data_IF_512735917370
#
_entry.id   IF_512735917370
#
_cell.length_a   1.000
_cell.length_b   1.000
_cell.length_c   1.000
_cell.angle_alpha   90.00
_cell.angle_beta   90.00
_cell.angle_gamma   90.00
#
_symmetry.space_group_name_H-M   'P 1'
#
loop_
_entity.id
_entity.type
_entity.pdbx_description
1 polymer ?
#
# COMPACT_ATOMS: atom_id res chain seq x y z
N UNK A 1 11.81 7.24 -5.17
CA UNK A 1 11.06 8.05 -5.71
C UNK A 1 11.74 9.77 -5.03
N UNK A 2 12.13 9.79 -3.96
CA UNK A 2 12.99 11.22 -3.73
C UNK A 2 14.12 11.09 -4.47
N UNK A 3 15.29 10.36 -4.47
CA UNK A 3 16.05 10.45 -5.83
C UNK A 3 15.73 10.56 -7.44
N UNK A 4 14.61 9.99 -7.66
CA UNK A 4 14.28 10.19 -8.88
C UNK A 4 12.91 11.66 -8.89
N UNK A 5 12.81 12.14 -7.88
CA UNK A 5 12.49 13.69 -7.96
C UNK A 5 13.33 14.22 -7.52
N UNK A 6 14.44 14.23 -6.89
CA UNK A 6 15.67 14.85 -7.08
C UNK A 6 16.33 14.91 -8.59
N UNK A 7 16.11 14.24 -9.28
CA UNK A 7 16.51 14.37 -10.53
C UNK A 7 15.61 15.07 -12.10
N UNK A 8 14.68 15.61 -11.31
CA UNK A 8 13.85 16.56 -12.32
C UNK A 8 13.09 15.63 -13.33
N UNK A 9 13.07 14.04 -13.10
CA UNK A 9 12.80 13.80 -13.86
C UNK A 9 10.95 13.73 -13.61
N UNK A 10 10.34 13.58 -14.83
CA UNK A 10 8.99 13.88 -14.89
C UNK A 10 8.07 12.58 -14.12
N UNK A 11 7.18 12.57 -14.20
CA UNK A 11 6.35 11.67 -13.47
C UNK A 11 5.69 10.72 -14.44
N UNK A 12 5.62 10.67 -16.26
CA UNK A 12 5.81 9.43 -17.01
C UNK A 12 7.43 8.74 -16.97
N UNK A 13 7.81 9.65 -17.00
CA UNK A 13 9.42 9.12 -16.87
C UNK A 13 9.81 8.15 -15.91
N UNK A 14 9.72 8.36 -14.38
CA UNK A 14 9.62 8.09 -13.38
C UNK A 14 9.03 6.51 -13.37
N UNK A 15 7.49 6.92 -14.00
CA UNK A 15 7.09 5.26 -13.95
C UNK A 15 7.18 4.62 -15.28
N UNK A 16 8.11 4.70 -16.39
CA UNK A 16 8.70 4.24 -16.87
C UNK A 16 9.86 3.47 -16.34
N UNK A 17 10.77 4.42 -16.16
CA UNK A 17 11.89 3.72 -15.46
C UNK A 17 11.58 2.39 -14.34
N UNK A 18 10.69 3.07 -13.31
CA UNK A 18 10.07 2.24 -11.89
C UNK A 18 9.39 0.82 -12.61
N UNK A 19 8.99 0.91 -13.93
CA UNK A 19 8.04 -0.41 -14.46
C UNK A 19 6.59 -0.23 -13.74
N UNK A 20 6.07 1.34 -13.66
CA UNK A 20 5.16 0.87 -12.59
C UNK A 20 3.75 1.71 -13.82
N UNK A 21 2.97 2.09 -13.26
CA UNK A 21 1.68 2.80 -14.12
C UNK A 21 1.94 4.04 -13.36
N UNK A 22 2.02 5.48 -14.36
CA UNK A 22 1.58 6.82 -13.72
C UNK A 22 1.14 7.16 -12.93
N UNK A 23 -0.22 6.51 -12.84
CA UNK A 23 -1.36 6.88 -11.48
C UNK A 23 -0.70 6.40 -10.20
N UNK A 24 0.48 5.18 -10.00
CA UNK A 24 1.25 4.91 -8.95
C UNK A 24 1.81 6.11 -8.34
N UNK A 25 2.77 6.62 -9.19
CA UNK A 25 3.32 7.88 -9.47
C UNK A 25 2.06 8.56 -8.60
N UNK A 26 1.56 9.08 -9.77
CA UNK A 26 0.63 10.49 -8.64
C UNK A 26 0.20 10.02 -7.26
N UNK A 27 -0.44 8.52 -6.81
CA UNK A 27 -0.45 8.36 -5.67
C UNK A 27 0.46 8.57 -4.89
N UNK A 28 1.61 8.56 -4.62
CA UNK A 28 2.78 8.31 -4.32
C UNK A 28 3.33 9.53 -3.61
N UNK A 29 3.12 10.91 -4.73
CA UNK A 29 3.28 12.17 -4.80
C UNK A 29 2.37 12.63 -3.50
N UNK A 30 1.12 11.99 -3.45
CA UNK A 30 0.10 12.43 -2.76
C UNK A 30 0.62 12.45 -1.42
N UNK A 31 0.50 10.72 -1.08
CA UNK A 31 0.92 10.89 0.01
C UNK A 31 2.20 10.95 0.38
N UNK A 32 3.00 11.30 -0.11
CA UNK A 32 4.43 12.11 0.42
C UNK A 32 4.34 13.82 0.78
N UNK A 33 3.43 14.55 0.33
CA UNK A 33 3.06 15.57 0.80
C UNK A 33 3.25 16.62 1.92
N UNK A 34 4.00 15.80 2.88
CA UNK A 34 4.04 15.58 4.33
C UNK A 34 5.71 16.72 4.44
N UNK A 35 5.66 17.54 4.66
CA UNK A 35 6.92 18.93 4.23
C UNK A 35 8.06 18.44 4.52
N UNK A 36 8.47 17.22 5.17
CA UNK A 36 9.87 17.07 5.67
C UNK A 36 10.43 15.45 4.89
N UNK A 37 10.60 15.44 3.57
CA UNK A 37 10.86 14.68 2.80
C UNK A 37 10.73 13.56 2.63
N UNK A 38 11.32 12.44 1.67
CA UNK A 38 10.88 11.11 2.07
C UNK A 38 11.04 10.35 2.96
N UNK A 39 10.23 9.70 3.75
CA UNK A 39 10.68 8.90 4.77
C UNK A 39 9.69 7.54 4.71
N UNK A 40 10.51 6.71 3.82
CA UNK A 40 10.07 5.12 3.90
C UNK A 40 9.32 4.28 4.72
N UNK A 41 10.05 4.54 6.09
CA UNK A 41 9.51 3.58 7.34
C UNK A 41 8.25 4.02 7.56
N UNK A 42 7.55 5.12 7.81
CA UNK A 42 6.60 5.81 7.69
C UNK A 42 5.36 5.59 6.78
N UNK A 43 6.09 5.95 5.64
CA UNK A 43 4.89 5.04 4.47
C UNK A 43 4.35 3.85 4.66
N UNK A 44 5.24 2.72 4.64
CA UNK A 44 5.10 1.49 4.89
C UNK A 44 4.01 1.47 5.88
N UNK A 45 4.20 2.06 7.08
CA UNK A 45 3.59 1.86 8.50
C UNK A 45 2.04 2.21 7.92
N UNK A 46 2.05 3.89 7.37
CA UNK A 46 0.66 4.47 7.04
C UNK A 46 0.08 3.37 6.10
N UNK A 47 0.66 2.69 5.06
CA UNK A 47 0.29 1.50 4.39
C UNK A 47 -0.48 0.43 4.39
N UNK A 48 0.34 -0.15 5.90
CA UNK A 48 -0.04 -0.97 6.33
C UNK A 48 -1.03 -0.97 7.28
N UNK A 49 -1.32 0.27 7.98
CA UNK A 49 -2.68 0.85 8.76
C UNK A 49 -3.71 0.82 7.84
N UNK A 50 -3.62 1.76 6.22
CA UNK A 50 -4.54 1.58 5.53
C UNK A 50 -4.65 0.44 5.12
N UNK A 51 -4.24 -0.80 5.37
CA UNK A 51 -4.37 -1.96 4.68
C UNK A 51 -5.22 -2.84 6.02
N UNK A 52 -4.73 -2.75 6.84
CA UNK A 52 -5.33 -3.04 8.01
C UNK A 52 -6.99 -2.44 8.54
N UNK A 53 -7.26 -1.32 8.35
CA UNK A 53 -8.88 -0.69 8.17
C UNK A 53 -9.73 -0.82 7.07
N UNK A 54 -9.20 -0.86 6.13
CA UNK A 54 -9.87 -0.92 4.94
C UNK A 54 -10.31 -2.26 5.15
N UNK A 55 -9.59 -3.76 4.98
CA UNK A 55 -9.98 -4.18 4.57
C UNK A 55 -11.06 -5.18 5.79
N UNK A 56 -11.96 -4.58 5.48
CA UNK A 56 -12.97 -5.63 6.44
C UNK A 56 -13.50 -7.06 5.84
N UNK A 57 -12.52 -8.09 6.61
CA UNK A 57 -12.76 -9.57 6.63
C UNK A 57 -14.32 -10.03 5.90
N UNK A 58 -14.40 -10.94 4.76
CA UNK A 58 -15.63 -11.09 4.12
C UNK A 58 -16.00 -11.90 5.37
N UNK A 59 -15.57 -12.90 5.64
CA UNK A 59 -15.56 -14.41 6.33
C UNK A 59 -15.33 -13.76 7.65
N UNK A 60 -16.24 -14.02 9.00
CA UNK A 60 -15.85 -13.24 9.95
C UNK A 60 -15.40 -14.50 11.20
N UNK A 61 -14.85 -13.96 12.41
CA UNK A 61 -14.54 -14.74 12.84
C UNK A 61 -15.35 -16.33 13.72
N UNK A 62 -16.52 -15.77 13.46
CA UNK A 62 -17.43 -16.76 13.86
C UNK A 62 -17.68 -18.02 12.81
N UNK A 63 -16.97 -17.51 11.58
CA UNK A 63 -17.56 -18.73 10.31
C UNK A 63 -16.17 -19.24 10.16
N UNK A 64 -15.62 -18.88 10.56
CA UNK A 64 -14.07 -19.45 10.30
C UNK A 64 -13.87 -20.59 11.42
N UNK A 65 -14.58 -20.04 12.83
CA UNK A 65 -14.62 -21.24 14.33
C UNK A 65 -15.84 -22.41 13.39
N UNK A 66 -16.52 -21.96 13.14
CA UNK A 66 -17.83 -23.23 12.29
C UNK A 66 -17.05 -24.01 11.34
N UNK A 67 -16.39 -23.36 10.48
CA UNK A 67 -15.16 -24.32 9.12
C UNK A 67 -14.42 -25.15 9.95
N UNK A 68 -13.57 -24.80 10.90
CA UNK A 68 -12.55 -25.16 11.91
C UNK A 68 -13.73 -26.46 12.42
N UNK A 69 -14.90 -26.39 13.26
CA UNK A 69 -15.51 -27.23 13.60
C UNK A 69 -16.02 -28.61 13.04
N UNK A 70 -16.72 -28.01 11.36
CA UNK A 70 -16.89 -28.78 10.39
C UNK A 70 -15.77 -29.67 9.87
N UNK A 71 -14.48 -28.75 9.77
CA UNK A 71 -12.97 -29.78 9.47
C UNK A 71 -12.36 -31.03 10.03
N UNK A 72 -13.19 -30.64 11.69
CA UNK A 72 -12.33 -31.84 12.58
C UNK A 72 -13.77 -33.07 13.14
N UNK A 73 -15.01 -32.90 12.29
CA UNK A 73 -15.59 -33.99 12.32
C UNK A 73 -15.43 -34.96 11.19
N UNK A 74 -15.02 -34.79 10.35
CA UNK A 74 -14.35 -35.70 9.53
C UNK A 74 -12.73 -36.24 9.64
#
# INVERSE_FOLDING_TARGET
MYALLKAELNQSEIATLVGVHQSTIRRERRRHRRLRGYRPKQAHQLARHRRQTKIKPRICDKDWRLVERLLRED
#
